data_IF_688377648121
#
_entry.id   IF_688377648121
#
_cell.length_a   1.000
_cell.length_b   1.000
_cell.length_c   1.000
_cell.angle_alpha   90.00
_cell.angle_beta   90.00
_cell.angle_gamma   90.00
#
_symmetry.space_group_name_H-M   'P 1'
#
loop_
_entity.id
_entity.type
_entity.pdbx_description
1 polymer ?
#
# COMPACT_ATOMS: atom_id res chain seq x y z
N UNK A 1 8.41 6.89 -1.51
CA UNK A 1 7.99 5.69 -1.12
C UNK A 1 8.00 5.17 -1.79
N UNK A 2 8.74 3.45 -2.84
CA UNK A 2 8.35 3.18 -3.64
C UNK A 2 7.99 1.54 -3.05
N UNK A 3 7.16 0.58 -3.73
CA UNK A 3 6.47 -0.52 -3.33
C UNK A 3 6.63 -1.61 -4.03
N UNK A 4 7.65 -2.00 -4.49
CA UNK A 4 7.42 -3.51 -5.48
C UNK A 4 6.99 -4.56 -4.77
N UNK A 5 5.48 -4.91 -6.17
CA UNK A 5 4.80 -6.02 -5.67
C UNK A 5 4.95 -7.17 -7.19
N UNK A 6 4.91 -8.07 -6.73
CA UNK A 6 4.66 -9.08 -8.06
C UNK A 6 3.09 -9.46 -8.82
N UNK A 7 2.82 -9.59 -9.93
CA UNK A 7 1.09 -9.83 -10.67
C UNK A 7 0.81 -10.67 -9.88
N UNK A 8 -0.33 -10.20 -9.02
CA UNK A 8 -1.54 -11.63 -8.40
C UNK A 8 -0.63 -11.23 -6.66
N UNK A 9 0.02 -10.30 -6.61
CA UNK A 9 0.56 -10.13 -5.17
C UNK A 9 -0.30 -9.10 -4.42
N UNK A 10 -0.71 -9.44 -2.78
CA UNK A 10 -1.63 -8.68 -2.27
C UNK A 10 -0.94 -8.32 -1.23
N UNK A 11 -0.97 -7.35 -0.41
CA UNK A 11 -0.11 -6.67 0.75
C UNK A 11 -0.94 -5.64 1.18
N UNK A 12 -1.29 -6.09 2.56
CA UNK A 12 -1.86 -4.60 3.45
C UNK A 12 -0.82 -3.39 3.97
N UNK A 13 -1.28 -2.46 3.42
CA UNK A 13 -0.75 -1.45 3.83
C UNK A 13 -1.07 -0.79 5.47
N UNK A 14 -0.18 -1.34 5.96
CA UNK A 14 0.06 -0.60 7.77
C UNK A 14 -0.46 1.33 7.87
N UNK A 15 -1.58 1.97 7.97
CA UNK A 15 -1.55 3.27 7.99
C UNK A 15 -1.71 3.24 9.19
N UNK A 16 -0.57 4.22 10.11
CA UNK A 16 -1.18 4.54 11.61
C UNK A 16 -1.41 5.79 11.42
N UNK A 17 -3.11 5.77 11.99
CA UNK A 17 -3.19 7.02 12.21
C UNK A 17 -3.09 7.43 13.70
N UNK A 18 -2.07 8.90 13.61
CA UNK A 18 -1.95 9.23 15.20
C UNK A 18 -3.10 10.77 15.49
N UNK A 19 -3.08 10.83 16.86
CA UNK A 19 -3.21 10.24 17.92
C UNK A 19 -3.83 8.52 17.90
N UNK A 20 -3.55 7.59 19.02
CA UNK A 20 -4.12 6.52 18.44
C UNK A 20 -5.65 6.57 18.91
N UNK A 21 -6.07 7.30 19.88
CA UNK A 21 -7.55 7.69 20.19
C UNK A 21 -8.19 8.69 19.28
N UNK A 22 -7.40 8.55 18.11
CA UNK A 22 -8.33 9.49 16.90
C UNK A 22 -9.64 8.70 16.42
N UNK A 23 -10.85 9.52 17.05
CA UNK A 23 -12.15 9.26 17.15
C UNK A 23 -12.25 8.93 15.82
N UNK A 24 -11.73 9.38 15.15
CA UNK A 24 -11.45 9.38 13.20
C UNK A 24 -10.61 8.78 12.57
N UNK A 25 -10.65 7.02 12.57
CA UNK A 25 -9.10 6.53 11.89
C UNK A 25 -9.99 6.68 10.51
N UNK A 26 -10.98 7.14 9.75
CA UNK A 26 -11.28 6.68 8.69
C UNK A 26 -10.29 7.52 7.60
N UNK A 27 -10.30 6.44 7.05
CA UNK A 27 -8.63 7.10 5.44
C UNK A 27 -9.83 6.36 4.11
N UNK A 28 -9.42 7.72 3.52
CA UNK A 28 -9.91 7.17 2.05
C UNK A 28 -8.62 6.40 0.97
N UNK A 29 -8.71 4.97 0.16
CA UNK A 29 -7.77 5.06 -0.21
C UNK A 29 -8.25 5.06 -1.97
N UNK A 30 -7.33 5.63 -2.88
CA UNK A 30 -7.44 5.39 -4.22
C UNK A 30 -6.12 5.26 -4.98
N UNK A 31 -6.29 4.70 -6.41
CA UNK A 31 -6.07 4.02 -7.11
C UNK A 31 -5.57 5.30 -8.05
N UNK A 32 -4.34 5.54 -8.73
CA UNK A 32 -4.26 6.33 -9.94
C UNK A 32 -4.82 5.95 -11.05
N UNK A 33 -4.38 4.65 -11.09
CA UNK A 33 -4.44 3.35 -12.07
C UNK A 33 -4.85 1.87 -11.51
N UNK A 34 -5.93 1.79 -11.62
CA UNK A 34 -6.78 0.42 -11.20
C UNK A 34 -6.67 -0.78 -11.79
N UNK A 35 -5.57 -0.57 -13.09
CA UNK A 35 -5.47 -1.51 -14.42
C UNK A 35 -4.33 -2.05 -13.45
N UNK A 36 -3.47 -1.21 -12.83
CA UNK A 36 -1.66 -2.00 -12.64
C UNK A 36 -2.40 -2.78 -10.98
N UNK A 37 -2.83 -1.51 -9.91
CA UNK A 37 -2.90 -2.19 -8.65
C UNK A 37 -3.97 -1.54 -8.38
N UNK A 38 -5.35 -2.31 -7.41
CA UNK A 38 -6.20 -1.41 -6.76
C UNK A 38 -5.73 -1.80 -5.73
N UNK A 39 -6.70 -0.54 -4.47
CA UNK A 39 -7.07 -0.70 -3.06
C UNK A 39 -8.17 -1.20 -2.66
N UNK A 40 -8.55 -1.76 -1.98
CA UNK A 40 -9.58 -1.54 -0.30
C UNK A 40 -9.43 -0.39 0.23
N UNK A 41 -10.92 -0.50 0.65
CA UNK A 41 -11.19 0.38 1.61
C UNK A 41 -10.45 0.07 3.22
N UNK A 42 -10.15 -1.20 3.31
CA UNK A 42 -9.15 -1.71 4.49
C UNK A 42 -7.55 -1.58 4.03
N UNK A 43 -7.51 -0.83 2.99
CA UNK A 43 -5.83 -0.54 2.41
C UNK A 43 -5.25 -1.89 2.68
N UNK A 44 -5.85 -2.99 1.86
CA UNK A 44 -5.40 -4.21 0.83
C UNK A 44 -5.34 -3.73 -0.19
N UNK A 45 -3.99 -3.81 -0.93
CA UNK A 45 -3.75 -3.67 -2.10
C UNK A 45 -3.70 -4.76 -3.01
N UNK A 46 -3.91 -4.79 -4.49
CA UNK A 46 -3.95 -6.42 -5.21
C UNK A 46 -3.29 -5.88 -6.10
N UNK A 47 -1.75 -6.26 -6.97
CA UNK A 47 -1.66 -6.46 -8.05
C UNK A 47 -1.96 -7.06 -9.05
N UNK A 48 -2.47 -6.42 -10.18
CA UNK A 48 -3.61 -6.92 -10.74
C UNK A 48 -2.73 -6.86 -12.33
N UNK A 49 -1.56 -5.66 -12.67
CA UNK A 49 -1.09 -6.28 -13.93
C UNK A 49 0.40 -5.29 -14.30
N UNK A 50 1.29 -5.64 -14.76
CA UNK A 50 2.69 -4.74 -15.03
C UNK A 50 2.34 -3.35 -15.37
N UNK A 51 3.08 -2.60 -14.13
CA UNK A 51 3.16 -1.12 -14.80
C UNK A 51 3.71 -0.70 -12.81
N UNK A 52 3.29 0.51 -13.30
CA UNK A 52 3.19 1.69 -12.12
C UNK A 52 1.89 2.35 -12.10
N UNK A 53 1.50 2.19 -10.71
CA UNK A 53 0.88 3.50 -10.00
C UNK A 53 0.95 3.82 -8.82
N UNK A 54 0.23 4.80 -8.72
CA UNK A 54 0.20 5.75 -7.22
C UNK A 54 -0.88 5.21 -6.38
N UNK A 55 -0.74 4.38 -5.46
CA UNK A 55 -2.12 4.91 -4.46
C UNK A 55 -1.98 6.22 -3.42
N UNK A 56 -2.77 6.72 -3.02
CA UNK A 56 -3.34 7.37 -2.13
C UNK A 56 -4.10 7.23 -1.38
N UNK A 57 -3.51 7.88 0.21
CA UNK A 57 -4.20 7.69 1.24
C UNK A 57 -4.63 8.65 1.82
N UNK A 58 -5.55 9.17 2.15
CA UNK A 58 -6.50 10.69 2.08
C UNK A 58 -7.15 10.42 3.99
N UNK A 59 -6.57 10.85 4.88
CA UNK A 59 -7.09 10.62 6.59
C UNK A 59 -8.09 11.80 6.23
N UNK A 60 -9.05 11.38 7.46
CA UNK A 60 -10.11 12.42 7.42
C UNK A 60 -10.38 14.01 7.80
N UNK A 61 -9.27 14.05 8.11
CA UNK A 61 -8.15 15.52 8.83
C UNK A 61 -7.58 16.17 7.90
N UNK A 62 -7.70 15.26 6.37
CA UNK A 62 -7.06 16.01 5.27
C UNK A 62 -5.93 15.84 5.19
N UNK A 63 -4.63 14.74 6.11
CA UNK A 63 -3.74 14.54 5.61
C UNK A 63 -3.50 13.37 4.58
N UNK A 64 -2.55 13.73 3.57
CA UNK A 64 -2.66 13.00 2.54
C UNK A 64 -1.15 11.98 2.56
N UNK A 65 -1.20 11.05 2.11
CA UNK A 65 0.21 9.98 2.06
C UNK A 65 -0.01 9.33 0.95
N UNK A 66 1.52 9.08 0.43
CA UNK A 66 0.96 8.43 -1.46
C UNK A 66 1.94 7.48 -1.34
N UNK A 67 1.49 6.29 -1.80
CA UNK A 67 2.94 5.05 -2.19
C UNK A 67 3.18 4.56 -3.48
N UNK A 68 4.03 4.71 -4.15
CA UNK A 68 4.03 4.34 -5.60
C UNK A 68 4.24 2.60 -5.83
N UNK A 69 3.38 1.82 -6.43
CA UNK A 69 3.76 0.41 -6.74
C UNK A 69 4.35 0.50 -7.97
N UNK A 70 4.92 -0.74 -7.58
CA UNK A 70 5.54 -0.93 -9.05
C UNK A 70 5.34 -2.54 -9.22
N UNK A 71 4.75 -2.78 -10.48
CA UNK A 71 4.27 -4.73 -10.39
C UNK A 71 5.03 -5.10 -11.27
N UNK A 72 5.72 -6.12 -11.23
CA UNK A 72 6.66 -6.99 -12.14
C UNK A 72 6.22 -8.08 -12.09
N UNK A 73 6.80 -8.78 -13.04
CA UNK A 73 6.45 -10.61 -12.62
C UNK A 73 8.14 -11.32 -12.23
N UNK A 74 9.03 -10.13 -12.41
CA UNK A 74 9.91 -10.65 -11.54
C UNK A 74 9.86 -10.78 -10.09
N UNK A 75 10.41 -12.17 -9.78
CA UNK A 75 10.98 -12.36 -7.93
C UNK A 75 11.87 -10.76 -7.97
N UNK A 76 11.15 -9.79 -6.96
CA UNK A 76 11.74 -8.81 -6.42
C UNK A 76 12.29 -9.21 -4.93
N UNK A 77 13.28 -10.47 -5.09
CA UNK A 77 13.74 -10.91 -3.91
C UNK A 77 14.59 -9.94 -3.77
N UNK A 78 14.64 -8.83 -2.55
CA UNK A 78 15.08 -7.95 -1.77
C UNK A 78 14.98 -6.20 -2.24
N UNK A 79 14.01 -5.35 -1.74
CA UNK A 79 14.33 -4.11 -1.84
C UNK A 79 13.40 -3.67 -0.29
N UNK A 80 13.93 -4.22 0.54
CA UNK A 80 13.79 -3.24 2.11
C UNK A 80 12.58 -2.41 2.36
N UNK A 81 12.10 -3.71 3.05
CA UNK A 81 11.05 -3.37 4.33
C UNK A 81 11.58 -4.42 5.22
N UNK A 82 12.41 -4.01 6.49
CA UNK A 82 12.64 -4.28 7.69
C UNK A 82 11.32 -4.64 8.35
N UNK A 83 10.59 -5.94 8.78
CA UNK A 83 9.74 -6.32 9.51
C UNK A 83 9.90 -7.18 9.75
N UNK A 84 11.22 -7.50 10.85
CA UNK A 84 11.48 -8.65 11.64
C UNK A 84 10.97 -9.43 12.57
N UNK A 85 10.09 -10.68 12.41
CA UNK A 85 9.85 -11.28 13.46
C UNK A 85 10.66 -13.01 13.57
N UNK A 86 11.24 -12.86 14.18
CA UNK A 86 11.91 -13.94 15.10
C UNK A 86 11.40 -14.71 15.79
N UNK A 87 11.42 -16.36 15.69
CA UNK A 87 12.24 -17.39 16.33
C UNK A 87 10.92 -18.47 16.16
N UNK A 88 11.34 -19.56 16.61
CA UNK A 88 12.66 -20.10 16.77
C UNK A 88 12.64 -21.87 17.07
#
# INVERSE_FOLDING_TARGET
MRLPLKKGEQKNLNVKVLPENATNQKVTWSSSNPQVATVSDQGRLTAIDRGETTITVTSANGKIATCKVIVSDFEISDLGAKNKSRRG
#
